data_IF_674059819589
#
_entry.id   IF_674059819589
#
_cell.length_a   1.000
_cell.length_b   1.000
_cell.length_c   1.000
_cell.angle_alpha   90.00
_cell.angle_beta   90.00
_cell.angle_gamma   90.00
#
_symmetry.space_group_name_H-M   'P 1'
#
loop_
_entity.id
_entity.type
_entity.pdbx_description
1 polymer ?
#
# COMPACT_ATOMS: atom_id res chain seq x y z
N UNK A 1 14.20 10.19 3.14
CA UNK A 1 13.59 9.05 1.88
C UNK A 1 13.92 8.26 0.27
N UNK A 2 13.66 6.56 1.14
CA UNK A 2 14.17 6.18 0.51
C UNK A 2 12.85 4.94 0.49
N UNK A 3 12.26 4.67 -1.10
CA UNK A 3 11.13 3.93 -0.57
C UNK A 3 11.51 2.61 -1.02
N UNK A 4 10.70 1.64 -0.59
CA UNK A 4 11.08 0.63 -1.58
C UNK A 4 10.11 -0.65 -1.49
N UNK A 5 9.42 -1.15 -2.86
CA UNK A 5 8.46 -1.93 -3.01
C UNK A 5 8.96 -2.83 -3.75
N UNK A 6 8.29 -3.87 -3.05
CA UNK A 6 9.21 -5.44 -3.39
C UNK A 6 7.47 -6.48 -3.73
N UNK A 7 7.54 -7.64 -3.99
CA UNK A 7 7.14 -8.73 -3.82
C UNK A 7 7.65 -9.56 -3.57
N UNK A 8 6.84 -10.75 -2.77
CA UNK A 8 7.67 -12.06 -2.19
C UNK A 8 7.10 -13.13 -3.21
N UNK A 9 7.71 -14.28 -3.14
CA UNK A 9 6.95 -15.42 -4.06
C UNK A 9 5.63 -15.97 -3.51
N UNK A 10 4.71 -15.07 -2.71
CA UNK A 10 3.62 -15.89 -2.78
C UNK A 10 2.76 -14.31 -3.28
N UNK A 11 3.16 -13.57 -3.90
CA UNK A 11 2.69 -12.48 -4.69
C UNK A 11 2.57 -11.63 -3.47
N UNK A 12 3.08 -11.24 -2.15
CA UNK A 12 2.46 -10.39 -1.64
C UNK A 12 3.56 -9.49 -1.64
N UNK A 13 2.62 -8.00 -1.32
CA UNK A 13 3.38 -6.86 -1.69
C UNK A 13 3.97 -5.98 -0.31
N UNK A 14 5.86 -6.01 -0.07
CA UNK A 14 5.99 -4.98 0.59
C UNK A 14 6.32 -3.64 0.49
N UNK A 15 5.68 -3.00 1.18
CA UNK A 15 5.83 -0.87 1.06
C UNK A 15 6.34 -1.24 2.18
N UNK A 16 8.11 -0.43 1.92
CA UNK A 16 8.82 0.47 3.19
C UNK A 16 9.13 1.62 2.57
N UNK A 17 8.87 2.88 3.55
CA UNK A 17 8.82 4.53 3.43
C UNK A 17 8.72 5.21 4.71
N UNK A 18 9.42 6.24 3.85
CA UNK A 18 9.55 7.35 5.59
C UNK A 18 8.59 8.32 5.04
N UNK A 19 7.61 8.38 6.16
CA UNK A 19 6.87 9.59 5.81
C UNK A 19 6.98 11.08 6.32
N UNK A 20 6.20 12.19 6.06
CA UNK A 20 6.57 13.61 6.05
C UNK A 20 7.04 13.81 7.06
N UNK A 21 6.57 13.48 8.47
CA UNK A 21 7.03 13.61 9.74
C UNK A 21 8.38 12.45 10.35
N UNK A 22 9.02 12.04 9.01
CA UNK A 22 10.14 11.19 9.62
C UNK A 22 9.87 9.67 10.19
N UNK A 23 8.61 9.27 9.99
CA UNK A 23 8.74 8.12 10.51
C UNK A 23 8.64 6.97 9.65
N UNK A 24 9.02 5.63 9.81
CA UNK A 24 9.47 4.86 9.36
C UNK A 24 7.87 4.35 9.17
N UNK A 25 7.20 3.41 7.69
CA UNK A 25 6.23 2.70 7.53
C UNK A 25 7.03 1.59 7.03
N UNK A 26 6.44 0.16 7.31
CA UNK A 26 6.50 -1.07 6.88
C UNK A 26 5.15 -2.08 6.66
N UNK A 27 5.12 -2.09 5.83
CA UNK A 27 3.69 -2.61 5.21
C UNK A 27 3.31 -3.90 4.37
N UNK A 28 2.96 -4.59 4.41
CA UNK A 28 2.49 -6.18 3.26
C UNK A 28 1.39 -6.19 3.40
N UNK A 29 0.71 -6.35 2.40
CA UNK A 29 -0.54 -6.62 1.38
C UNK A 29 0.00 -7.66 0.78
N UNK A 30 -1.75 -8.24 0.48
CA UNK A 30 -2.17 -9.15 -0.30
C UNK A 30 -3.46 -9.24 -0.77
N UNK A 31 -4.00 -9.91 -1.69
CA UNK A 31 -5.24 -10.26 -2.03
C UNK A 31 -5.49 -11.43 -2.56
N UNK A 32 -6.71 -12.03 -2.70
CA UNK A 32 -7.30 -13.13 -3.18
C UNK A 32 -6.40 -13.37 -4.54
N UNK A 33 -5.80 -14.78 -4.93
CA UNK A 33 -5.68 -15.22 -6.08
C UNK A 33 -5.84 -14.44 -7.55
N UNK A 34 -7.20 -14.65 -7.85
CA UNK A 34 -8.13 -14.31 -8.80
C UNK A 34 -8.30 -13.38 -8.62
N UNK A 35 -8.13 -11.89 -7.63
CA UNK A 35 -8.50 -10.97 -7.68
C UNK A 35 -9.33 -10.74 -6.61
N UNK A 36 -9.90 -9.11 -6.12
CA UNK A 36 -10.47 -9.00 -4.69
C UNK A 36 -9.96 -7.86 -4.02
N UNK A 37 -10.08 -8.10 -2.57
CA UNK A 37 -10.35 -7.11 -2.02
C UNK A 37 -8.67 -7.02 -1.17
N UNK A 38 -7.95 -5.98 -1.66
CA UNK A 38 -6.49 -5.52 -1.19
C UNK A 38 -6.85 -6.04 0.77
N UNK A 39 -5.56 -5.81 1.30
CA UNK A 39 -6.11 -6.20 3.04
C UNK A 39 -4.01 -6.26 3.14
N UNK A 40 -4.45 -5.85 4.32
CA UNK A 40 -2.65 -4.94 4.62
C UNK A 40 -2.93 -6.47 6.11
N UNK A 41 -1.75 -6.90 5.96
CA UNK A 41 -1.06 -8.14 7.33
C UNK A 41 -0.37 -7.49 8.13
N UNK A 42 -1.02 -7.30 9.25
CA UNK A 42 -0.33 -7.13 10.94
C UNK A 42 0.29 -7.92 11.28
N UNK A 43 1.61 -7.66 11.55
CA UNK A 43 2.65 -8.41 12.83
C UNK A 43 1.76 -9.62 13.30
N UNK A 44 0.95 -9.30 13.96
CA UNK A 44 0.10 -10.25 14.82
C UNK A 44 -0.44 -11.22 13.64
N UNK A 45 -0.30 -11.30 13.09
CA UNK A 45 -1.45 -12.59 11.94
C UNK A 45 -2.68 -12.08 11.51
N UNK A 46 -2.86 -10.74 12.07
CA UNK A 46 -4.44 -10.08 11.62
C UNK A 46 -3.98 -9.37 10.33
N UNK A 47 -5.44 -8.73 9.80
CA UNK A 47 -5.54 -8.51 9.17
C UNK A 47 -6.36 -6.93 9.00
N UNK A 48 -6.09 -6.05 8.39
CA UNK A 48 -6.67 -4.82 8.27
C UNK A 48 -7.23 -4.66 6.95
N UNK A 49 -7.95 -3.24 6.56
CA UNK A 49 -7.85 -2.72 4.99
C UNK A 49 -6.86 -1.65 5.14
N UNK A 50 -5.71 -1.85 4.18
CA UNK A 50 -5.07 -0.60 3.77
C UNK A 50 -5.65 0.34 4.34
N UNK A 51 -4.89 1.03 4.96
CA UNK A 51 -5.01 2.63 5.34
C UNK A 51 -5.56 4.15 4.25
N UNK A 52 -5.91 5.02 5.03
CA UNK A 52 -6.83 5.96 3.66
C UNK A 52 -5.63 6.55 3.31
N UNK A 53 -4.35 6.24 3.86
CA UNK A 53 -3.38 7.02 2.88
C UNK A 53 -3.18 6.29 1.49
N UNK A 54 -3.77 5.31 1.42
CA UNK A 54 -2.91 4.35 0.57
C UNK A 54 -4.58 3.64 -0.20
N UNK A 55 -5.54 4.02 0.55
CA UNK A 55 -7.24 4.34 -0.14
C UNK A 55 -7.48 5.29 -0.04
N UNK A 56 -7.12 6.72 -0.63
CA UNK A 56 -6.99 7.58 -0.57
C UNK A 56 -8.97 8.26 -0.90
N UNK A 57 -9.21 7.49 -2.39
CA UNK A 57 -10.90 7.56 -2.57
C UNK A 57 -12.03 7.45 -1.51
N UNK A 58 -11.54 6.99 -0.30
CA UNK A 58 -12.50 6.40 0.20
C UNK A 58 -13.15 5.05 -0.21
N UNK A 59 -12.41 4.43 -1.22
CA UNK A 59 -13.09 2.90 -1.74
C UNK A 59 -12.02 1.82 -1.26
N UNK A 60 -12.31 1.02 -0.51
CA UNK A 60 -11.64 -0.34 -0.53
C UNK A 60 -10.86 -0.49 -1.76
N UNK A 61 -9.77 -0.98 -1.40
CA UNK A 61 -8.80 -0.93 -2.71
C UNK A 61 -8.81 -2.90 -3.62
N UNK A 62 -9.02 -3.00 -4.77
CA UNK A 62 -9.51 -3.96 -5.56
C UNK A 62 -8.08 -4.38 -6.38
N UNK A 63 -7.80 -5.01 -6.43
CA UNK A 63 -6.86 -5.84 -7.15
C UNK A 63 -7.32 -6.77 -8.13
N UNK A 64 -7.23 -6.82 -9.55
CA UNK A 64 -7.51 -7.68 -10.47
C UNK A 64 -7.00 -8.86 -10.31
N UNK A 65 -5.76 -9.33 -9.59
CA UNK A 65 -5.49 -10.69 -9.46
C UNK A 65 -4.07 -10.51 -8.77
N UNK A 66 -3.45 -11.25 -8.28
CA UNK A 66 -2.17 -11.30 -7.15
C UNK A 66 -0.87 -10.40 -8.05
N UNK A 67 -1.04 -10.95 -9.34
CA UNK A 67 0.33 -10.68 -10.22
C UNK A 67 0.59 -8.68 -10.24
N UNK A 68 -0.46 -8.32 -10.27
CA UNK A 68 -1.27 -6.52 -10.58
C UNK A 68 -1.08 -5.76 -9.10
N UNK A 69 -1.00 -6.84 -8.29
CA UNK A 69 -0.85 -6.02 -7.03
C UNK A 69 0.18 -5.09 -6.87
N UNK A 70 1.42 -5.72 -7.43
CA UNK A 70 2.58 -4.70 -7.07
C UNK A 70 2.38 -2.79 -7.92
N UNK A 71 2.03 -3.20 -8.83
CA UNK A 71 1.41 -2.13 -9.56
C UNK A 71 0.30 -1.25 -8.95
N UNK A 72 -0.80 -1.84 -8.68
CA UNK A 72 -1.53 -1.45 -7.57
C UNK A 72 -1.28 -0.11 -6.57
N UNK A 73 -0.27 -1.04 -5.90
CA UNK A 73 0.34 -0.36 -4.43
C UNK A 73 1.34 0.73 -4.85
N UNK A 74 2.36 0.57 -5.95
CA UNK A 74 3.13 1.67 -6.52
C UNK A 74 2.46 2.63 -7.21
N UNK A 75 0.73 2.46 -7.85
CA UNK A 75 -0.34 3.74 -8.24
C UNK A 75 -0.60 4.54 -6.64
N UNK A 76 -0.91 3.74 -5.66
CA UNK A 76 -1.64 4.33 -4.41
C UNK A 76 -0.59 4.81 -4.18
N UNK A 77 0.34 4.44 -3.76
CA UNK A 77 2.11 5.39 -2.93
C UNK A 77 1.97 6.25 -3.71
N UNK A 78 2.53 6.35 -5.19
CA UNK A 78 2.54 7.59 -5.79
C UNK A 78 1.41 8.58 -5.88
N UNK A 79 -0.08 8.30 -5.20
CA UNK A 79 -1.11 9.77 -5.07
C UNK A 79 -1.13 9.85 -3.52
N UNK A 80 -1.21 8.77 -2.70
CA UNK A 80 -0.85 9.16 -1.65
C UNK A 80 0.22 10.60 -0.95
N UNK A 81 1.66 10.18 -2.10
CA UNK A 81 2.73 11.04 -1.64
C UNK A 81 2.47 12.91 -2.57
N UNK A 82 1.49 12.65 -3.54
CA UNK A 82 0.79 13.77 -4.10
C UNK A 82 0.46 14.63 -3.20
N UNK A 83 -0.61 14.22 -2.52
CA UNK A 83 -1.70 14.54 -1.93
C UNK A 83 -0.75 14.90 -0.58
N UNK A 84 0.15 14.43 -0.24
CA UNK A 84 0.85 14.67 0.92
C UNK A 84 1.74 15.75 0.73
N UNK A 85 2.39 16.20 -0.78
CA UNK A 85 3.04 16.86 -0.66
C UNK A 85 1.86 18.38 -0.88
N UNK A 86 0.80 18.18 -1.63
CA UNK A 86 -0.53 18.96 -1.75
C UNK A 86 -0.64 19.78 -0.40
N UNK A 87 -0.91 19.32 1.16
CA UNK A 87 -1.33 19.45 1.79
C UNK A 87 -0.26 19.98 2.53
N UNK A 88 1.04 19.79 2.49
CA UNK A 88 2.08 20.36 3.45
C UNK A 88 2.41 21.47 2.78
N UNK A 89 2.45 21.87 1.31
CA UNK A 89 2.38 23.24 0.72
C UNK A 89 1.71 24.10 0.99
N UNK A 90 0.51 23.89 1.40
CA UNK A 90 -0.58 24.98 2.36
C UNK A 90 -0.07 25.08 3.65
#
# INVERSE_FOLDING_TARGET
MKTRITSDDHGRVRLQYEDCLGQDHDKTFSCPHDGGYVIELLDNGGTTQPCDGLSHTGNTLIAKNRETLIDLIRREYRQMRRIEAREMSL
#
